data_IF_845636388312
#
_entry.id   IF_845636388312
#
_cell.length_a   1.000
_cell.length_b   1.000
_cell.length_c   1.000
_cell.angle_alpha   90.00
_cell.angle_beta   90.00
_cell.angle_gamma   90.00
#
_symmetry.space_group_name_H-M   'P 1'
#
loop_
_entity.id
_entity.type
_entity.pdbx_description
1 polymer ?
#
# COMPACT_ATOMS: atom_id res chain seq x y z
N UNK A 1 7.67 -21.94 12.07
CA UNK A 1 6.31 -22.08 11.70
C UNK A 1 5.44 -20.82 10.71
N UNK A 2 5.31 -20.98 9.71
CA UNK A 2 5.00 -20.03 8.79
C UNK A 2 3.72 -18.92 9.40
N UNK A 3 4.17 -17.87 9.63
CA UNK A 3 3.37 -17.15 10.53
C UNK A 3 2.78 -15.16 9.51
N UNK A 4 1.98 -14.66 10.10
CA UNK A 4 1.79 -13.56 9.33
C UNK A 4 0.47 -12.51 10.37
N UNK A 5 1.34 -11.53 10.73
CA UNK A 5 0.26 -10.50 11.00
C UNK A 5 -0.34 -10.05 9.97
N UNK A 6 -1.97 -10.00 10.96
CA UNK A 6 -3.40 -9.84 9.90
C UNK A 6 -3.92 -8.55 10.25
N UNK A 7 -3.61 -7.35 9.20
CA UNK A 7 -4.59 -5.79 9.23
C UNK A 7 -5.93 -6.33 9.34
N UNK A 8 -6.53 -5.76 9.71
CA UNK A 8 -8.40 -5.44 9.49
C UNK A 8 -8.77 -4.49 9.65
N UNK A 9 -10.35 -4.12 9.53
CA UNK A 9 -10.90 -3.09 9.71
C UNK A 9 -11.76 -3.36 11.20
N UNK A 10 -12.08 -2.18 11.94
CA UNK A 10 -12.67 -2.62 13.27
C UNK A 10 -13.82 -1.37 13.10
N UNK A 11 -14.84 -1.35 14.21
CA UNK A 11 -15.84 -0.84 14.34
C UNK A 11 -16.10 0.61 13.60
N UNK A 12 -14.79 1.52 13.64
CA UNK A 12 -14.92 2.87 13.12
C UNK A 12 -14.85 2.83 11.76
N UNK A 13 -14.73 1.22 10.95
CA UNK A 13 -14.32 1.12 9.33
C UNK A 13 -15.70 0.12 9.09
N UNK A 14 -17.18 0.23 10.09
CA UNK A 14 -17.77 -1.35 9.33
C UNK A 14 -17.31 -2.46 9.43
N UNK A 15 -16.25 -3.07 10.65
CA UNK A 15 -15.46 -4.12 10.58
C UNK A 15 -15.88 -4.68 12.23
N UNK A 16 -15.00 -5.89 12.59
CA UNK A 16 -15.00 -7.04 13.46
C UNK A 16 -13.61 -7.00 14.11
N UNK A 17 -12.20 -6.78 13.54
CA UNK A 17 -11.54 -6.80 13.93
C UNK A 17 -10.68 -5.69 15.35
N UNK A 18 -10.34 -6.45 16.11
CA UNK A 18 -10.18 -5.82 17.81
C UNK A 18 -8.60 -5.32 17.40
N UNK A 19 -7.98 -5.41 16.29
CA UNK A 19 -6.37 -4.99 16.09
C UNK A 19 -5.80 -5.39 15.48
N UNK A 20 -4.51 -5.97 15.49
CA UNK A 20 -3.28 -6.85 14.77
C UNK A 20 -3.54 -7.95 14.79
N UNK A 21 -3.90 -8.90 14.23
CA UNK A 21 -4.20 -10.16 14.38
C UNK A 21 -3.51 -10.97 14.16
N UNK A 22 -2.95 -12.40 14.80
CA UNK A 22 -2.00 -13.15 13.96
C UNK A 22 -2.93 -14.27 13.55
N UNK A 23 -2.11 -14.61 12.29
CA UNK A 23 -2.42 -16.04 11.59
C UNK A 23 -1.35 -16.84 11.22
N UNK A 24 -1.16 -18.18 11.90
CA UNK A 24 -0.18 -18.89 12.23
C UNK A 24 -0.53 -20.35 11.70
N UNK A 25 0.26 -21.16 10.98
CA UNK A 25 -0.21 -22.72 10.47
C UNK A 25 0.45 -23.49 10.86
N UNK A 26 0.43 -24.78 11.24
CA UNK A 26 0.83 -26.06 12.12
C UNK A 26 2.10 -25.98 11.98
N UNK A 27 2.60 -26.51 13.07
CA UNK A 27 4.46 -26.42 13.42
C UNK A 27 4.57 -27.51 12.67
N UNK A 28 5.77 -27.15 12.20
CA UNK A 28 6.87 -28.58 11.56
C UNK A 28 6.78 -28.75 10.30
N UNK A 29 5.55 -28.31 9.14
CA UNK A 29 5.28 -28.12 7.85
C UNK A 29 5.41 -26.96 6.92
N UNK A 30 5.10 -27.12 5.64
CA UNK A 30 4.75 -26.09 5.36
C UNK A 30 3.24 -25.53 5.69
N UNK A 31 3.07 -24.46 5.27
CA UNK A 31 1.58 -24.10 5.58
C UNK A 31 0.55 -24.69 4.94
N UNK A 32 0.15 -25.88 5.10
CA UNK A 32 -1.15 -26.06 4.37
C UNK A 32 -2.26 -25.56 5.09
N UNK A 33 -2.55 -25.27 6.25
CA UNK A 33 -3.97 -24.53 6.82
C UNK A 33 -2.71 -23.75 7.61
N UNK A 34 -3.92 -22.29 7.66
CA UNK A 34 -3.85 -21.29 8.57
C UNK A 34 -4.31 -20.88 9.92
N UNK A 35 -4.11 -21.16 10.66
CA UNK A 35 -5.66 -20.46 11.79
C UNK A 35 -5.56 -18.59 12.55
N UNK A 36 -6.46 -17.93 12.55
CA UNK A 36 -6.46 -17.20 13.47
C UNK A 36 -6.04 -17.56 14.82
N UNK A 37 -5.43 -16.89 15.26
CA UNK A 37 -4.81 -16.96 17.27
C UNK A 37 -5.04 -15.28 17.94
N UNK A 38 -6.20 -15.09 17.44
CA UNK A 38 -6.15 -13.79 17.89
C UNK A 38 -5.58 -12.68 17.63
N UNK A 39 -6.16 -11.47 18.35
CA UNK A 39 -5.43 -10.37 18.25
C UNK A 39 -3.39 -10.40 18.98
N UNK A 40 -2.53 -9.68 18.29
CA UNK A 40 -1.29 -9.59 19.04
C UNK A 40 -1.94 -8.34 19.62
N UNK A 41 -2.15 -7.75 19.05
CA UNK A 41 -2.25 -6.04 19.90
C UNK A 41 -3.67 -5.78 19.86
N UNK A 42 -4.74 -4.75 20.23
CA UNK A 42 -5.54 -3.63 20.39
C UNK A 42 -5.75 -2.73 19.76
N UNK A 43 -5.66 -2.25 18.72
CA UNK A 43 -5.35 -1.12 18.05
C UNK A 43 -6.94 -0.78 17.21
N UNK A 44 -7.25 0.09 16.79
CA UNK A 44 -8.47 0.51 15.91
C UNK A 44 -7.98 0.54 13.98
N UNK A 45 -8.88 -0.52 13.76
CA UNK A 45 -8.81 -0.93 12.16
C UNK A 45 -7.13 -0.46 11.56
N UNK A 46 -6.06 -1.25 11.94
CA UNK A 46 -5.07 -1.65 11.37
C UNK A 46 -5.07 -2.01 9.68
N UNK A 47 -5.44 -1.05 9.20
CA UNK A 47 -5.85 -2.01 7.26
C UNK A 47 -4.99 -2.28 6.87
N UNK A 48 -3.43 -1.56 6.81
CA UNK A 48 -2.77 -1.47 6.70
C UNK A 48 -1.02 -2.00 7.25
N UNK A 49 -0.40 -2.97 6.81
CA UNK A 49 1.04 -3.14 7.82
C UNK A 49 2.46 -2.98 7.19
N UNK A 50 3.42 -2.24 7.75
CA UNK A 50 4.36 -2.38 7.00
C UNK A 50 5.34 -2.46 8.30
N UNK A 51 6.55 -3.36 7.65
CA UNK A 51 7.80 -3.95 8.87
C UNK A 51 9.36 -3.00 8.29
N UNK A 52 9.60 -2.89 9.70
CA UNK A 52 10.39 -1.67 9.39
C UNK A 52 11.79 -2.85 8.53
N UNK A 53 12.81 -2.28 7.92
CA UNK A 53 13.87 -3.09 7.43
C UNK A 53 14.74 -4.09 8.01
N UNK A 54 15.32 -4.03 9.55
CA UNK A 54 16.50 -4.12 10.06
C UNK A 54 15.59 -4.23 11.42
N UNK A 55 14.89 -3.98 11.85
CA UNK A 55 14.42 -3.70 13.79
C UNK A 55 12.93 -4.82 13.22
N UNK A 56 12.78 -5.02 14.67
CA UNK A 56 11.36 -6.41 14.84
C UNK A 56 10.14 -4.88 15.10
N UNK A 57 10.24 -3.68 14.54
CA UNK A 57 9.08 -2.72 14.30
C UNK A 57 8.11 -2.79 13.17
N UNK A 58 6.65 -3.34 13.47
CA UNK A 58 5.85 -3.43 12.65
C UNK A 58 4.98 -1.28 12.72
N UNK A 59 4.63 -1.00 11.47
CA UNK A 59 3.49 0.11 11.75
C UNK A 59 2.82 0.08 11.21
N UNK A 60 1.44 0.36 11.43
CA UNK A 60 0.19 0.28 10.80
C UNK A 60 -0.56 1.69 10.33
N UNK A 61 -1.13 1.70 9.27
CA UNK A 61 -1.77 2.36 8.95
C UNK A 61 -3.42 2.46 9.65
N UNK A 62 -3.91 2.98 10.70
CA UNK A 62 -4.84 3.23 11.10
C UNK A 62 -6.07 3.98 10.86
N UNK A 63 -6.82 3.14 9.87
CA UNK A 63 -7.31 3.98 8.72
C UNK A 63 -8.48 5.47 9.16
N UNK A 64 -9.41 4.96 10.18
CA UNK A 64 -10.36 5.55 10.56
C UNK A 64 -9.90 6.47 11.59
N UNK A 65 -9.09 6.29 11.88
CA UNK A 65 -8.22 7.51 13.18
C UNK A 65 -7.29 8.26 12.41
N UNK A 66 -7.17 8.47 11.59
CA UNK A 66 -6.28 9.21 10.64
C UNK A 66 -4.85 9.24 11.14
N UNK A 67 -4.31 7.99 11.73
CA UNK A 67 -2.93 8.10 12.44
C UNK A 67 -2.46 6.66 12.03
N UNK A 68 -1.05 6.95 12.01
CA UNK A 68 0.41 6.03 11.98
C UNK A 68 0.89 5.60 13.16
N UNK A 69 0.83 4.01 13.18
CA UNK A 69 1.52 3.97 15.37
C UNK A 69 2.31 2.55 14.64
N UNK A 70 3.69 2.79 15.71
CA UNK A 70 4.27 1.98 15.30
C UNK A 70 4.37 0.89 16.77
N UNK A 71 4.77 -0.25 16.24
CA UNK A 71 4.60 -1.50 17.28
C UNK A 71 6.12 -2.56 17.53
N UNK A 72 6.34 -2.59 18.53
CA UNK A 72 7.26 -3.60 18.66
C UNK A 72 7.36 -4.94 18.93
N UNK A 73 7.80 -5.68 18.81
CA UNK A 73 7.16 -7.13 18.90
C UNK A 73 8.14 -7.31 20.67
N UNK A 74 7.04 -7.63 21.40
CA UNK A 74 7.07 -7.96 22.85
C UNK A 74 7.59 -9.49 23.08
N UNK A 75 7.28 -10.24 22.21
CA UNK A 75 6.85 -11.94 22.14
C UNK A 75 6.91 -12.22 21.06
N UNK A 76 6.49 -13.93 21.21
CA UNK A 76 6.02 -14.54 20.37
C UNK A 76 4.23 -14.59 20.25
N UNK A 77 4.44 -13.72 19.02
CA UNK A 77 2.63 -13.63 19.06
C UNK A 77 2.10 -12.43 19.15
N UNK A 78 2.83 -11.45 19.80
CA UNK A 78 2.43 -10.34 20.53
C UNK A 78 3.18 -8.76 20.39
N UNK A 79 2.38 -7.61 19.98
CA UNK A 79 2.91 -6.55 19.93
C UNK A 79 2.60 -5.60 20.94
N UNK A 80 3.76 -4.87 20.92
CA UNK A 80 3.45 -3.35 22.34
C UNK A 80 3.78 -2.36 21.71
N UNK A 81 3.00 -1.18 21.63
CA UNK A 81 2.66 0.20 21.17
C UNK A 81 4.20 0.36 21.21
N UNK A 82 5.20 1.22 20.65
CA UNK A 82 6.51 2.08 20.36
C UNK A 82 5.69 3.23 20.00
N UNK A 83 5.74 4.39 21.51
CA UNK A 83 5.02 5.40 21.19
C UNK A 83 3.71 5.57 20.77
N UNK A 84 3.37 7.18 20.92
CA UNK A 84 2.01 7.54 20.50
C UNK A 84 1.68 7.42 19.14
N UNK A 85 -0.04 7.32 18.31
CA UNK A 85 0.25 7.23 17.53
C UNK A 85 0.75 8.62 16.80
N UNK A 86 1.08 8.52 15.43
CA UNK A 86 1.63 9.70 14.89
C UNK A 86 0.17 10.33 13.80
N UNK A 87 -0.54 11.58 13.81
CA UNK A 87 -1.58 11.74 13.23
C UNK A 87 -0.69 12.35 11.83
N UNK A 88 -2.09 11.72 10.44
CA UNK A 88 -1.31 11.98 9.43
C UNK A 88 -2.42 12.67 8.74
N UNK A 89 -3.38 12.36 7.85
CA UNK A 89 -4.53 12.42 7.21
C UNK A 89 -5.54 11.65 7.09
N UNK A 90 -7.01 11.88 6.63
CA UNK A 90 -7.93 10.90 6.74
C UNK A 90 -7.87 9.96 5.58
N UNK A 91 -8.08 8.81 6.29
CA UNK A 91 -8.62 7.67 5.71
C UNK A 91 -6.77 6.99 5.22
N UNK A 92 -5.87 7.07 6.04
CA UNK A 92 -4.64 6.33 5.93
C UNK A 92 -4.97 5.00 5.29
N UNK A 93 -4.57 4.74 4.36
CA UNK A 93 -4.89 3.61 3.81
C UNK A 93 -3.55 2.35 3.39
N UNK A 94 -2.43 3.14 3.39
CA UNK A 94 -1.18 2.21 3.05
C UNK A 94 -0.39 3.41 3.95
N UNK A 95 0.82 2.49 4.03
CA UNK A 95 2.43 2.93 4.57
C UNK A 95 3.32 2.15 4.23
N UNK A 96 4.64 2.74 3.54
CA UNK A 96 5.46 1.88 2.87
C UNK A 96 6.43 2.41 3.57
N UNK A 97 7.47 1.53 4.23
CA UNK A 97 8.50 2.15 5.24
C UNK A 97 10.42 1.95 3.99
N UNK A 98 10.86 3.06 4.18
CA UNK A 98 12.16 3.42 3.57
C UNK A 98 13.13 1.74 3.55
N UNK A 99 13.58 1.56 2.44
CA UNK A 99 14.72 0.63 2.63
C UNK A 99 15.93 0.66 3.44
N UNK A 100 16.35 1.78 3.71
CA UNK A 100 17.07 1.98 4.87
C UNK A 100 17.03 2.47 6.14
N UNK A 101 15.59 2.48 6.65
CA UNK A 101 15.07 2.54 7.70
C UNK A 101 14.52 3.84 8.36
N UNK A 102 15.06 4.56 7.55
CA UNK A 102 15.07 6.12 8.56
C UNK A 102 13.70 7.11 7.53
N UNK A 103 12.40 6.59 7.64
CA UNK A 103 11.75 6.89 7.25
C UNK A 103 10.86 6.46 6.59
N UNK A 104 9.38 6.64 6.79
CA UNK A 104 8.17 6.03 5.91
C UNK A 104 6.85 7.01 5.25
N UNK A 105 6.48 6.51 4.18
CA UNK A 105 5.06 7.35 3.84
C UNK A 105 3.92 6.91 3.76
N UNK A 106 3.03 7.74 4.28
CA UNK A 106 1.12 7.41 4.52
C UNK A 106 0.88 7.79 3.59
N UNK A 107 0.09 6.91 2.68
CA UNK A 107 -1.06 7.57 2.10
C UNK A 107 -2.62 7.99 2.50
N UNK A 108 -2.95 9.04 2.70
CA UNK A 108 -4.24 9.27 2.95
C UNK A 108 -5.28 9.37 2.10
N UNK A 109 -6.40 8.43 1.71
CA UNK A 109 -7.22 8.27 1.07
C UNK A 109 -8.20 9.78 1.46
N UNK A 110 -8.97 9.54 2.46
CA UNK A 110 -9.92 11.03 2.41
C UNK A 110 -9.74 12.17 2.05
N UNK A 111 -8.31 12.78 2.16
CA UNK A 111 -7.72 14.30 1.71
C UNK A 111 -6.79 14.27 0.82
N UNK A 112 -6.35 13.05 0.30
CA UNK A 112 -5.46 12.86 -0.58
C UNK A 112 -4.10 13.05 -0.48
N UNK A 113 -3.21 13.72 1.25
CA UNK A 113 -2.03 14.05 1.14
C UNK A 113 -1.41 12.47 1.57
N UNK A 114 -0.02 12.47 1.05
CA UNK A 114 0.89 11.82 1.44
C UNK A 114 1.83 12.57 2.44
N UNK A 115 1.98 11.63 3.10
CA UNK A 115 2.96 11.97 4.21
C UNK A 115 4.35 11.58 4.63
N UNK A 116 5.29 12.14 5.10
CA UNK A 116 6.62 11.49 4.88
C UNK A 116 7.17 11.52 6.70
N UNK A 117 7.22 10.84 7.37
CA UNK A 117 7.41 10.72 8.50
C UNK A 117 8.53 10.27 8.81
N UNK A 118 9.65 10.92 9.92
CA UNK A 118 11.10 10.10 10.19
C UNK A 118 10.67 9.30 11.18
N UNK A 119 12.26 8.40 11.01
CA UNK A 119 12.05 7.10 11.79
C UNK A 119 13.18 7.23 12.65
N UNK A 120 13.82 7.50 14.44
CA UNK A 120 14.86 7.51 14.95
C UNK A 120 15.54 5.81 15.06
N UNK A 121 16.60 5.97 15.82
CA UNK A 121 17.66 4.77 15.70
C UNK A 121 17.39 3.58 15.86
N UNK A 122 16.04 3.76 16.98
CA UNK A 122 14.74 2.26 17.39
C UNK A 122 13.82 2.18 16.93
N UNK A 123 13.45 3.23 15.66
CA UNK A 123 12.60 2.80 14.73
C UNK A 123 10.83 3.37 15.24
N UNK A 124 10.75 4.08 16.20
CA UNK A 124 10.47 5.16 16.51
C UNK A 124 9.68 5.72 15.69
N UNK A 125 8.45 6.45 15.13
CA UNK A 125 7.71 7.76 14.41
C UNK A 125 8.30 8.94 15.25
N UNK A 126 9.40 9.83 14.69
CA UNK A 126 9.77 11.30 15.02
C UNK A 126 8.94 12.32 14.38
N UNK A 127 8.23 13.15 15.08
CA UNK A 127 7.44 14.40 14.53
C UNK A 127 8.41 14.82 13.27
N UNK A 128 8.32 14.97 12.23
CA UNK A 128 8.74 16.21 11.38
C UNK A 128 9.23 17.58 12.33
N UNK A 129 10.73 17.68 12.23
CA UNK A 129 11.06 18.39 12.41
C UNK A 129 10.61 19.76 11.79
N UNK A 130 10.31 20.57 12.52
CA UNK A 130 9.52 21.93 12.30
C UNK A 130 10.70 22.28 11.14
N UNK A 131 10.38 22.96 9.79
CA UNK A 131 11.44 23.92 9.41
C UNK A 131 11.96 24.92 10.17
N UNK A 132 13.14 24.94 10.65
CA UNK A 132 13.68 26.35 11.18
C UNK A 132 13.84 27.08 10.14
N UNK A 133 14.32 26.79 8.98
CA UNK A 133 14.47 27.78 7.94
C UNK A 133 13.24 28.92 7.50
N UNK A 134 12.06 27.50 7.22
CA UNK A 134 10.69 28.85 7.05
C UNK A 134 10.49 29.41 8.21
N UNK A 135 10.83 28.58 9.66
CA UNK A 135 10.10 29.80 10.64
C UNK A 135 11.02 30.76 10.72
N UNK A 136 11.97 30.65 10.49
CA UNK A 136 12.71 31.88 10.34
C UNK A 136 12.12 32.83 9.36
N UNK A 137 12.51 32.12 8.17
CA UNK A 137 12.01 33.28 6.73
C UNK A 137 10.72 33.96 7.49
N UNK A 138 9.58 33.47 7.92
CA UNK A 138 8.16 34.02 8.50
C UNK A 138 8.25 34.66 9.30
N UNK A 139 9.87 34.64 10.49
CA UNK A 139 9.92 35.78 11.22
C UNK A 139 10.70 36.76 10.96
N UNK A 140 11.70 36.52 9.88
CA UNK A 140 12.38 37.83 9.50
C UNK A 140 11.38 38.78 8.41
N UNK A 141 10.86 37.84 7.47
CA UNK A 141 9.99 38.94 6.30
C UNK A 141 8.73 39.04 6.40
N UNK A 142 7.80 38.72 7.21
CA UNK A 142 6.45 38.47 7.42
C UNK A 142 5.88 37.93 6.30
N UNK A 143 4.54 37.73 6.39
CA UNK A 143 3.93 36.83 5.11
C UNK A 143 3.81 38.15 4.11
N UNK A 144 4.93 38.43 3.80
CA UNK A 144 4.91 39.32 2.51
C UNK A 144 5.97 39.04 1.32
N UNK A 145 6.66 37.08 2.11
CA UNK A 145 7.13 36.29 1.19
C UNK A 145 6.43 35.54 -0.03
N UNK A 146 6.31 36.12 -1.33
CA UNK A 146 6.05 35.24 -2.38
C UNK A 146 4.92 34.97 -2.80
N UNK A 147 3.32 35.30 -3.26
CA UNK A 147 2.47 34.77 -3.50
C UNK A 147 2.33 33.54 -3.33
N UNK A 148 3.27 33.04 -4.75
CA UNK A 148 3.74 31.88 -5.00
C UNK A 148 4.13 31.00 -3.65
N UNK A 149 4.78 30.94 -3.05
CA UNK A 149 5.19 30.00 -1.80
C UNK A 149 4.29 29.35 -0.72
N UNK A 150 4.03 28.50 -0.94
CA UNK A 150 3.48 27.42 0.11
C UNK A 150 3.65 27.89 1.86
N UNK A 151 2.45 28.13 2.30
CA UNK A 151 2.11 28.41 3.72
C UNK A 151 2.45 27.43 4.08
N UNK A 152 3.36 28.04 5.37
CA UNK A 152 4.19 27.36 6.58
C UNK A 152 3.18 26.17 7.17
N UNK A 153 3.63 25.23 6.87
CA UNK A 153 2.84 23.95 7.61
C UNK A 153 3.04 23.91 9.23
N UNK A 154 2.24 23.87 9.95
CA UNK A 154 2.04 23.43 11.41
C UNK A 154 3.24 23.12 12.39
N UNK A 155 3.78 22.89 12.97
CA UNK A 155 4.39 22.03 13.70
C UNK A 155 3.68 20.78 14.22
N UNK A 156 3.69 19.58 13.99
CA UNK A 156 3.15 18.45 14.31
C UNK A 156 2.95 17.09 13.29
N UNK A 157 2.86 18.21 12.23
CA UNK A 157 2.21 17.08 11.40
C UNK A 157 3.43 16.89 9.87
N UNK A 158 3.14 15.54 9.83
CA UNK A 158 4.29 15.41 8.43
C UNK A 158 4.00 16.15 7.79
N UNK A 159 5.43 16.92 6.69
CA UNK A 159 5.14 17.80 5.70
C UNK A 159 4.03 17.13 4.54
N UNK A 160 2.68 17.31 4.44
CA UNK A 160 1.74 17.13 3.79
C UNK A 160 2.19 17.75 1.86
N UNK A 161 2.16 16.99 0.64
CA UNK A 161 2.61 17.59 -0.60
C UNK A 161 1.28 18.53 -0.44
N UNK A 162 1.83 19.41 -1.07
CA UNK A 162 0.89 20.52 -1.68
C UNK A 162 0.52 20.05 -2.88
N UNK A 163 -0.90 19.82 -3.22
CA UNK A 163 -1.44 19.34 -4.39
C UNK A 163 -1.68 21.17 -4.89
N UNK A 164 -1.42 21.22 -6.59
CA UNK A 164 -1.24 22.13 -7.34
C UNK A 164 -2.94 22.44 -7.91
N UNK A 165 -3.64 21.22 -7.51
CA UNK A 165 -5.12 21.57 -8.25
C UNK A 165 -5.81 21.57 -6.85
N UNK A 166 -5.25 21.73 -5.69
CA UNK A 166 -6.03 21.85 -4.62
C UNK A 166 -6.80 23.82 -4.42
N UNK A 167 -8.22 23.50 -5.05
CA UNK A 167 -9.17 24.56 -4.73
C UNK A 167 -9.97 25.02 -6.20
N UNK A 168 -10.21 24.31 -7.12
CA UNK A 168 -11.76 24.62 -8.24
C UNK A 168 -11.97 23.37 -8.80
N UNK A 169 -12.51 21.93 -8.47
CA UNK A 169 -13.10 21.12 -9.22
C UNK A 169 -14.05 20.01 -8.96
N UNK A 170 -14.29 19.65 -9.52
CA UNK A 170 -15.53 18.38 -8.88
C UNK A 170 -14.95 17.27 -8.70
N UNK A 171 -13.86 17.22 -8.87
CA UNK A 171 -12.75 15.67 -8.53
C UNK A 171 -12.08 16.12 -6.95
N UNK A 172 -12.34 14.89 -6.13
CA UNK A 172 -11.44 15.29 -4.91
C UNK A 172 -10.22 13.95 -5.06
N UNK A 173 -8.71 14.61 -4.77
CA UNK A 173 -7.58 13.87 -4.63
C UNK A 173 -7.70 12.49 -3.30
N UNK A 174 -7.31 11.62 -3.46
CA UNK A 174 -7.34 10.33 -3.32
C UNK A 174 -5.63 9.65 -3.30
N UNK A 175 -5.14 9.69 -2.72
CA UNK A 175 -3.81 9.45 -2.33
C UNK A 175 -3.81 7.55 -1.86
N UNK A 176 -2.95 6.55 -2.97
CA UNK A 176 -3.67 5.25 -2.32
C UNK A 176 -2.47 3.92 -2.12
N UNK A 177 -1.20 4.42 -2.64
CA UNK A 177 -0.40 3.88 -2.75
C UNK A 177 1.30 4.72 -2.50
N UNK A 178 2.45 3.99 -2.20
CA UNK A 178 3.71 4.67 -2.14
C UNK A 178 4.62 3.31 -2.08
N UNK A 179 5.76 3.99 -2.94
CA UNK A 179 6.66 2.58 -3.28
C UNK A 179 7.78 3.69 -3.51
N UNK A 180 8.93 3.36 -2.70
CA UNK A 180 10.57 3.53 -2.74
C UNK A 180 11.48 3.61 -3.84
N UNK A 181 11.74 3.88 -4.58
CA UNK A 181 12.46 3.62 -6.19
C UNK A 181 13.96 3.48 -5.74
N UNK A 182 14.44 3.05 -6.74
CA UNK A 182 16.04 2.75 -6.16
C UNK A 182 16.51 4.07 -6.64
N UNK A 183 16.59 5.05 -6.82
CA UNK A 183 17.01 6.17 -7.26
C UNK A 183 16.70 7.21 -5.88
N UNK A 184 16.63 6.78 -5.31
CA UNK A 184 15.66 7.56 -3.65
C UNK A 184 14.72 8.17 -4.36
N UNK A 185 13.92 8.46 -4.86
CA UNK A 185 12.31 9.07 -5.41
C UNK A 185 11.37 8.22 -4.42
N UNK A 186 10.00 8.78 -4.48
CA UNK A 186 8.75 7.75 -3.96
C UNK A 186 7.99 7.94 -5.48
N UNK A 187 7.16 7.22 -5.30
CA UNK A 187 5.94 6.92 -6.17
C UNK A 187 4.88 7.31 -5.88
N UNK A 188 3.80 7.54 -5.62
CA UNK A 188 2.75 7.60 -5.16
C UNK A 188 1.49 7.56 -6.15
N UNK A 189 0.24 6.79 -6.16
CA UNK A 189 -1.08 6.84 -6.46
C UNK A 189 -1.64 8.19 -6.22
N UNK A 190 -2.51 8.60 -6.98
CA UNK A 190 -3.81 9.55 -6.66
C UNK A 190 -4.90 8.54 -7.64
N UNK A 191 -5.90 8.15 -6.54
CA UNK A 191 -7.08 7.58 -7.38
C UNK A 191 -7.64 8.51 -7.93
N UNK A 192 -7.78 9.08 -7.50
CA UNK A 192 -8.72 10.84 -7.59
C UNK A 192 -8.62 11.37 -8.28
N UNK A 193 -7.66 11.43 -9.03
CA UNK A 193 -6.89 12.15 -10.18
C UNK A 193 -6.32 11.67 -11.20
N UNK A 194 -6.15 10.38 -11.58
CA UNK A 194 -6.01 9.73 -12.10
C UNK A 194 -4.10 9.96 -12.74
N UNK A 195 -3.35 10.15 -11.53
CA UNK A 195 -1.83 10.32 -10.94
C UNK A 195 -1.03 9.34 -10.73
N UNK A 196 -0.20 9.13 -10.69
CA UNK A 196 1.21 9.17 -10.32
C UNK A 196 2.05 9.78 -10.30
N UNK A 197 2.35 10.12 -8.80
CA UNK A 197 3.12 11.38 -8.46
C UNK A 197 4.53 10.89 -8.42
N UNK A 198 5.56 11.55 -8.64
CA UNK A 198 7.39 11.15 -8.71
C UNK A 198 7.46 12.27 -7.25
N UNK A 199 8.50 12.00 -6.26
CA UNK A 199 9.25 12.70 -5.48
C UNK A 199 10.02 12.54 -5.06
N UNK A 200 10.92 13.55 -5.10
CA UNK A 200 12.08 14.00 -4.46
C UNK A 200 12.14 13.90 -2.90
N UNK A 201 13.25 12.88 -2.02
CA UNK A 201 13.35 12.84 -0.98
C UNK A 201 13.79 14.46 -0.62
N UNK A 202 13.13 14.95 0.71
CA UNK A 202 14.67 16.21 1.34
C UNK A 202 14.78 16.13 2.88
N UNK A 203 15.21 16.38 3.31
CA UNK A 203 15.27 17.19 4.78
C UNK A 203 14.05 17.82 5.74
N UNK A 204 12.98 18.24 4.62
CA UNK A 204 11.98 18.85 5.12
C UNK A 204 10.96 18.19 4.68
N UNK A 205 11.13 17.12 3.60
CA UNK A 205 9.93 16.49 3.54
C UNK A 205 10.01 16.27 2.28
N UNK A 206 8.72 15.91 1.38
CA UNK A 206 8.54 15.44 0.21
C UNK A 206 8.51 16.83 -1.18
N UNK A 207 9.39 17.16 -1.81
CA UNK A 207 9.24 17.99 -3.16
C UNK A 207 8.67 17.10 -4.31
N UNK A 208 7.50 17.39 -5.38
CA UNK A 208 7.14 16.74 -6.50
C UNK A 208 8.09 17.04 -7.77
N UNK A 209 8.78 16.08 -8.46
CA UNK A 209 9.09 16.27 -9.14
C UNK A 209 8.76 16.32 -10.52
N UNK A 210 7.72 15.23 -10.42
CA UNK A 210 6.99 15.18 -11.63
C UNK A 210 5.89 14.07 -11.42
N UNK A 211 4.94 14.08 -12.42
CA UNK A 211 3.75 13.29 -12.08
C UNK A 211 3.71 12.75 -14.21
N UNK A 212 2.93 11.42 -14.05
CA UNK A 212 2.45 10.61 -14.94
C UNK A 212 0.92 10.54 -14.60
N UNK A 213 -0.03 11.29 -15.58
CA UNK A 213 -1.43 11.53 -16.29
C UNK A 213 -1.96 10.25 -16.54
N UNK A 214 -2.29 9.91 -16.14
CA UNK A 214 -3.20 8.33 -16.77
C UNK A 214 -4.95 9.62 -17.75
N UNK A 215 -5.48 7.87 -18.23
CA UNK A 215 -6.39 8.41 -18.81
C UNK A 215 -7.35 8.80 -17.87
N UNK A 216 -8.58 9.69 -17.47
CA UNK A 216 -9.49 10.12 -17.20
C UNK A 216 -10.47 9.47 -16.36
N UNK A 217 -10.64 8.44 -15.21
CA UNK A 217 -11.38 7.33 -14.84
C UNK A 217 -10.80 5.87 -14.72
N UNK A 218 -9.16 5.98 -14.44
CA UNK A 218 -8.57 4.67 -14.50
C UNK A 218 -9.05 4.55 -12.90
N UNK A 219 -8.09 5.62 -12.03
CA UNK A 219 -8.48 5.39 -10.91
C UNK A 219 -6.96 4.71 -10.40
N UNK A 220 -5.81 5.10 -10.44
CA UNK A 220 -4.59 4.76 -10.09
C UNK A 220 -4.15 4.18 -8.77
N UNK A 221 -4.28 2.49 -8.27
CA UNK A 221 -3.92 2.49 -6.97
C UNK A 221 -3.47 1.64 -6.18
N UNK A 222 -3.05 0.19 -6.66
CA UNK A 222 -1.88 -0.26 -6.05
C UNK A 222 -0.41 0.17 -7.25
N UNK A 223 0.49 -0.39 -6.54
CA UNK A 223 1.62 -0.21 -7.87
C UNK A 223 2.82 -1.44 -6.86
N UNK A 224 3.59 -2.22 -7.99
CA UNK A 224 4.90 -3.07 -7.67
C UNK A 224 5.95 -2.43 -8.14
N UNK A 225 7.15 -2.13 -8.23
CA UNK A 225 8.24 -2.41 -8.94
C UNK A 225 8.84 -3.37 -9.14
N UNK A 226 8.96 -3.65 -10.21
CA UNK A 226 9.35 -5.17 -11.45
C UNK A 226 11.03 -4.92 -11.22
N UNK A 227 11.54 -6.14 -11.10
CA UNK A 227 13.19 -6.52 -10.86
C UNK A 227 13.79 -6.09 -12.42
N UNK A 228 12.93 -5.46 -13.15
CA UNK A 228 13.53 -4.79 -14.69
C UNK A 228 13.34 -3.43 -14.32
N UNK A 229 13.19 -2.79 -13.76
CA UNK A 229 12.97 -1.21 -13.32
C UNK A 229 11.87 -1.04 -13.83
N UNK A 230 10.72 -1.41 -14.75
CA UNK A 230 9.37 -1.08 -14.60
C UNK A 230 8.60 -1.25 -13.03
N UNK A 231 7.39 -0.03 -13.15
CA UNK A 231 6.84 0.02 -12.30
C UNK A 231 5.32 -0.37 -12.69
N UNK A 232 4.65 -1.18 -12.32
CA UNK A 232 3.09 -1.45 -12.74
C UNK A 232 2.22 -0.96 -11.88
N UNK A 233 0.98 -0.59 -12.58
CA UNK A 233 0.29 0.46 -11.75
C UNK A 233 -0.87 -0.28 -11.92
N UNK A 234 -1.92 -0.90 -10.93
CA UNK A 234 -3.43 -1.24 -11.41
C UNK A 234 -3.95 -0.19 -10.39
N UNK A 235 -5.32 -0.43 -11.88
CA UNK A 235 -6.19 0.77 -11.36
C UNK A 235 -7.66 0.09 -11.05
N UNK A 236 -7.80 0.90 -10.19
CA UNK A 236 -9.79 0.25 -9.53
C UNK A 236 -10.46 0.34 -10.07
N UNK A 237 -10.86 1.96 -11.00
CA UNK A 237 -12.03 1.66 -11.72
C UNK A 237 -12.20 1.24 -13.29
N UNK A 238 -10.89 1.29 -13.73
CA UNK A 238 -10.80 0.85 -15.16
C UNK A 238 -10.41 0.08 -15.79
N UNK A 239 -9.99 -1.36 -14.45
CA UNK A 239 -9.62 -3.06 -14.79
C UNK A 239 -8.09 -3.06 -15.65
N UNK A 240 -7.21 -2.18 -15.70
CA UNK A 240 -6.19 -1.88 -16.15
C UNK A 240 -5.05 -2.04 -15.67
N UNK A 241 -3.91 -2.89 -15.96
CA UNK A 241 -2.08 -2.37 -15.41
C UNK A 241 -1.44 -1.33 -16.54
N UNK A 242 -1.44 -0.48 -15.70
CA UNK A 242 -0.44 0.55 -16.70
C UNK A 242 0.86 -0.07 -16.54
N UNK A 243 2.06 0.22 -17.21
CA UNK A 243 3.21 0.13 -17.24
C UNK A 243 4.02 0.91 -17.42
N UNK A 244 4.99 1.53 -16.42
CA UNK A 244 6.31 2.88 -16.71
C UNK A 244 7.62 2.66 -16.69
N UNK A 245 7.92 3.10 -17.83
CA UNK A 245 9.16 2.76 -17.04
C UNK A 245 10.02 4.44 -17.11
N UNK A 246 11.33 4.33 -16.88
CA UNK A 246 12.54 5.19 -16.31
C UNK A 246 13.36 5.19 -17.63
N UNK A 247 13.24 6.71 -18.29
CA UNK A 247 13.91 7.42 -19.43
C UNK A 247 15.70 8.13 -18.63
N UNK A 248 16.61 8.30 -19.08
CA UNK A 248 17.65 8.35 -18.83
C UNK A 248 18.08 9.58 -18.05
N UNK A 249 17.15 10.44 -18.60
CA UNK A 249 16.69 11.90 -17.75
C UNK A 249 16.54 11.75 -16.29
N UNK A 250 15.56 10.41 -16.24
CA UNK A 250 14.99 10.04 -15.04
C UNK A 250 13.68 10.60 -15.05
N UNK A 251 12.84 11.03 -15.99
CA UNK A 251 11.19 11.13 -15.89
C UNK A 251 10.60 9.69 -16.83
N UNK A 252 9.65 9.49 -16.03
CA UNK A 252 8.89 8.33 -15.87
C UNK A 252 7.69 8.40 -17.13
N UNK A 253 7.39 8.01 -17.49
CA UNK A 253 5.81 7.70 -18.71
C UNK A 253 5.75 6.16 -19.39
N UNK A 254 3.93 6.19 -19.41
CA UNK A 254 4.04 5.00 -19.76
C UNK A 254 4.22 4.43 -20.93
N UNK A 255 4.73 3.24 -20.73
CA UNK A 255 5.04 2.12 -21.76
C UNK A 255 4.01 0.87 -22.50
N UNK A 256 2.97 1.09 -21.76
CA UNK A 256 2.24 -0.26 -22.06
C UNK A 256 0.99 0.10 -21.26
N UNK A 257 -0.61 -0.93 -21.86
CA UNK A 257 -1.47 -1.02 -20.80
C UNK A 257 -2.04 -2.01 -21.27
N UNK A 258 -2.49 -2.90 -20.16
CA UNK A 258 -2.73 -4.18 -20.34
C UNK A 258 -4.31 -4.43 -19.95
N UNK A 259 -5.14 -5.53 -20.16
CA UNK A 259 -6.44 -5.15 -19.15
C UNK A 259 -6.32 -6.57 -17.93
N UNK A 260 -6.18 -6.45 -17.06
CA UNK A 260 -6.51 -7.37 -15.48
C UNK A 260 -7.21 -8.88 -16.33
N UNK A 261 -8.09 -8.70 -16.91
CA UNK A 261 -8.62 -9.51 -17.37
C UNK A 261 -9.63 -9.30 -18.87
N UNK A 262 -9.59 -9.96 -20.03
CA UNK A 262 -10.44 -9.96 -21.40
C UNK A 262 -11.59 -10.12 -20.54
N UNK A 263 -12.10 -10.65 -19.77
CA UNK A 263 -13.53 -10.39 -19.15
C UNK A 263 -14.25 -10.07 -18.05
N UNK A 264 -13.21 -8.93 -17.47
CA UNK A 264 -13.26 -8.16 -16.41
C UNK A 264 -14.10 -7.00 -16.84
N UNK A 265 -15.22 -7.01 -15.92
CA UNK A 265 -16.47 -5.63 -16.72
C UNK A 265 -16.28 -4.39 -15.41
N UNK A 266 -16.00 -3.47 -16.26
CA UNK A 266 -15.72 -1.90 -15.74
C UNK A 266 -17.15 -1.71 -14.95
N UNK A 267 -16.88 -0.77 -13.55
CA UNK A 267 -18.26 -0.92 -13.01
C UNK A 267 -18.92 -1.87 -12.06
N UNK A 268 -18.06 -3.09 -12.62
CA UNK A 268 -18.82 -4.35 -11.15
C UNK A 268 -17.42 -4.50 -10.77
N UNK A 269 -16.67 -4.71 -11.63
CA UNK A 269 -15.21 -5.17 -11.11
C UNK A 269 -14.11 -4.14 -10.38
N UNK A 270 -13.39 -4.24 -9.30
CA UNK A 270 -12.60 -3.23 -8.84
C UNK A 270 -11.21 -3.41 -8.65
N UNK A 271 -10.32 -3.68 -9.20
CA UNK A 271 -9.25 -4.06 -8.72
C UNK A 271 -8.42 -3.66 -7.34
N UNK A 272 -7.86 -4.13 -6.39
CA UNK A 272 -7.53 -4.44 -5.27
C UNK A 272 -5.52 -4.13 -5.22
N UNK A 273 -5.07 -5.22 -4.76
CA UNK A 273 -3.96 -5.19 -4.70
C UNK A 273 -3.37 -5.69 -5.84
N UNK A 274 -2.07 -5.27 -5.72
CA UNK A 274 -0.94 -6.16 -7.10
C UNK A 274 -0.15 -6.73 -6.58
N UNK A 275 0.25 -8.10 -6.82
CA UNK A 275 1.26 -8.41 -6.10
C UNK A 275 2.38 -9.57 -7.49
N UNK A 276 3.44 -9.09 -6.96
CA UNK A 276 4.57 -10.23 -8.06
C UNK A 276 4.83 -11.26 -7.47
N UNK A 277 5.12 -12.54 -8.25
CA UNK A 277 6.11 -13.78 -7.79
C UNK A 277 7.63 -13.04 -7.88
N UNK A 278 8.35 -13.75 -6.95
CA UNK A 278 9.84 -13.73 -6.12
C UNK A 278 10.60 -13.47 -7.43
N UNK A 279 10.76 -14.20 -8.36
CA UNK A 279 11.20 -14.44 -10.01
C UNK A 279 10.73 -13.13 -10.81
N UNK A 280 9.35 -12.16 -10.41
CA UNK A 280 8.87 -11.40 -11.13
C UNK A 280 7.92 -11.59 -13.08
N UNK A 281 8.28 -13.12 -12.74
CA UNK A 281 7.33 -14.09 -14.40
C UNK A 281 5.75 -13.69 -14.11
N UNK A 282 5.38 -13.32 -13.12
CA UNK A 282 3.60 -13.29 -12.82
C UNK A 282 3.71 -12.14 -11.89
N UNK A 283 2.45 -11.40 -12.15
CA UNK A 283 1.99 -10.41 -11.64
C UNK A 283 0.34 -11.06 -11.24
N UNK A 284 -0.35 -11.06 -9.85
CA UNK A 284 -1.24 -10.74 -9.24
C UNK A 284 -2.20 -9.93 -8.89
N UNK A 285 -3.46 -9.68 -9.55
CA UNK A 285 -5.08 -8.96 -8.84
C UNK A 285 -5.91 -9.26 -8.57
N UNK A 286 -6.63 -9.01 -7.49
CA UNK A 286 -7.17 -9.44 -7.03
C UNK A 286 -8.41 -8.75 -7.76
N UNK A 287 -9.59 -9.09 -7.74
CA UNK A 287 -11.25 -8.06 -8.81
C UNK A 287 -12.26 -8.15 -7.84
N UNK A 288 -12.51 -6.93 -6.81
CA UNK A 288 -13.14 -7.44 -5.82
C UNK A 288 -14.74 -6.84 -6.97
N UNK A 289 -15.83 -7.40 -6.55
CA UNK A 289 -16.79 -7.78 -7.61
C UNK A 289 -17.24 -8.97 -8.30
N UNK A 290 -16.56 -9.48 -9.17
CA UNK A 290 -16.64 -10.97 -9.44
C UNK A 290 -15.82 -11.89 -8.57
N UNK A 291 -15.15 -11.48 -7.53
CA UNK A 291 -14.18 -11.76 -6.26
C UNK A 291 -13.43 -13.65 -7.10
N UNK A 292 -12.59 -12.27 -7.55
CA UNK A 292 -11.52 -13.56 -8.97
C UNK A 292 -9.93 -12.91 -8.48
N UNK A 293 -9.46 -13.69 -8.97
CA UNK A 293 -7.96 -13.38 -9.10
C UNK A 293 -7.16 -13.25 -9.99
N UNK A 294 -6.88 -12.58 -10.91
CA UNK A 294 -6.68 -12.28 -12.38
C UNK A 294 -5.30 -12.68 -12.15
N UNK A 295 -4.69 -13.29 -13.05
CA UNK A 295 -3.00 -13.70 -13.16
C UNK A 295 -2.68 -13.05 -14.41
N UNK A 296 -1.58 -12.41 -14.94
CA UNK A 296 -0.44 -11.86 -15.73
C UNK A 296 0.48 -12.19 -15.37
N UNK A 297 1.02 -13.02 -17.10
CA UNK A 297 2.50 -12.90 -16.96
C UNK A 297 3.37 -11.62 -17.39
N UNK A 298 4.50 -11.85 -17.42
CA UNK A 298 5.11 -10.39 -17.71
C UNK A 298 5.99 -10.84 -18.95
N UNK A 299 5.79 -10.09 -19.47
CA UNK A 299 6.99 -10.41 -21.14
C UNK A 299 7.57 -9.47 -21.71
N UNK A 300 8.04 -9.45 -22.76
CA UNK A 300 9.46 -8.90 -23.01
C UNK A 300 10.93 -8.56 -22.24
N UNK A 301 11.05 -7.43 -22.01
CA UNK A 301 12.09 -7.03 -21.10
C UNK A 301 10.79 -6.66 -19.84
N UNK A 302 9.97 -6.57 -19.75
CA UNK A 302 8.88 -6.64 -18.51
C UNK A 302 8.26 -5.31 -18.90
N UNK A 303 8.18 -5.00 -19.90
CA UNK A 303 6.95 -4.09 -20.59
C UNK A 303 5.86 -4.04 -20.18
N UNK A 304 6.02 -5.58 -20.95
CA UNK A 304 4.43 -6.08 -21.57
C UNK A 304 3.63 -7.33 -20.54
N UNK A 305 2.49 -7.26 -20.48
CA UNK A 305 1.58 -8.06 -19.53
C UNK A 305 0.53 -8.91 -20.36
N UNK A 306 0.13 -9.96 -20.34
CA UNK A 306 -0.41 -10.94 -20.89
C UNK A 306 -1.73 -11.25 -19.55
N UNK A 307 -2.88 -11.53 -19.84
CA UNK A 307 -3.34 -11.97 -18.95
C UNK A 307 -3.66 -13.93 -19.13
N UNK A 308 -3.48 -15.00 -18.18
CA UNK A 308 -3.08 -16.28 -18.61
C UNK A 308 -3.64 -16.97 -17.92
N UNK A 309 -4.60 -16.40 -16.48
CA UNK A 309 -5.84 -16.83 -16.00
C UNK A 309 -6.68 -16.09 -15.23
N UNK A 310 -8.32 -16.04 -14.76
CA UNK A 310 -9.16 -15.92 -13.97
C UNK A 310 -9.22 -16.82 -13.35
N UNK A 311 -9.40 -16.94 -11.66
CA UNK A 311 -9.64 -17.76 -10.55
C UNK A 311 -10.78 -17.19 -10.16
N UNK A 312 -11.19 -18.42 -9.35
CA UNK A 312 -12.41 -17.29 -7.99
C UNK A 312 -11.65 -17.38 -6.76
N UNK A 313 -11.62 -16.84 -6.07
CA UNK A 313 -10.83 -16.34 -4.81
C UNK A 313 -10.94 -16.89 -3.43
N UNK A 314 -12.29 -17.85 -3.30
CA UNK A 314 -13.03 -18.20 -2.70
C UNK A 314 -13.75 -17.37 -1.41
N UNK A 315 -13.42 -16.23 -1.74
CA UNK A 315 -14.12 -15.00 -0.57
C UNK A 315 -14.81 -13.96 -1.01
N UNK A 316 -15.40 -13.11 -0.39
CA UNK A 316 -15.92 -11.70 -0.38
C UNK A 316 -15.42 -10.51 -0.60
N UNK A 317 -14.82 -10.05 -1.86
CA UNK A 317 -14.34 -8.62 -1.69
C UNK A 317 -13.09 -8.74 -1.50
N UNK A 318 -12.22 -9.30 -2.21
CA UNK A 318 -10.65 -9.59 -2.02
C UNK A 318 -9.77 -8.53 -2.48
N UNK A 319 -9.71 -7.89 -0.80
CA UNK A 319 -9.15 -6.84 -0.51
C UNK A 319 -7.59 -6.63 -0.63
N UNK A 320 -7.17 -7.80 -0.44
CA UNK A 320 -5.43 -7.82 -0.58
C UNK A 320 -5.39 -9.13 -0.46
N UNK A 321 -4.07 -9.42 -1.28
CA UNK A 321 -3.75 -11.21 -1.54
C UNK A 321 -1.85 -10.71 -1.43
N UNK A 322 -1.73 -11.84 -1.13
CA UNK A 322 0.01 -12.29 -0.56
C UNK A 322 0.56 -13.35 -1.12
N UNK A 323 1.23 -13.46 -2.06
CA UNK A 323 2.34 -14.54 -2.74
C UNK A 323 3.43 -14.81 -2.20
N UNK A 324 3.36 -16.07 -1.34
CA UNK A 324 4.73 -16.54 -0.41
C UNK A 324 4.72 -18.07 -0.63
N UNK A 325 5.88 -18.47 -1.18
CA UNK A 325 6.10 -20.21 -1.39
C UNK A 325 5.44 -20.92 -1.82
N UNK A 326 5.08 -20.38 -3.25
CA UNK A 326 4.38 -20.82 -4.40
C UNK A 326 2.87 -21.40 -3.60
N UNK A 327 2.64 -20.74 -2.89
CA UNK A 327 0.89 -20.08 -2.19
C UNK A 327 0.33 -18.72 -2.54
N UNK A 328 -0.84 -18.33 -2.49
CA UNK A 328 -1.28 -17.34 -2.66
C UNK A 328 -2.13 -17.13 -1.34
N UNK A 329 -2.07 -16.42 -0.62
CA UNK A 329 -3.37 -15.80 0.77
C UNK A 329 -3.82 -15.03 -0.10
N UNK A 330 -5.54 -14.63 0.33
CA UNK A 330 -6.53 -13.92 0.03
C UNK A 330 -7.34 -13.42 0.82
N UNK A 331 -7.68 -12.25 1.02
CA UNK A 331 -8.02 -11.92 2.48
C UNK A 331 -9.65 -11.18 1.73
N UNK A 332 -10.43 -11.78 2.07
CA UNK A 332 -11.69 -11.47 2.47
C UNK A 332 -12.69 -10.95 3.02
N UNK A 333 -12.61 -9.30 2.57
CA UNK A 333 -13.06 -8.10 3.72
C UNK A 333 -14.51 -8.35 4.21
N UNK A 334 -15.26 -8.49 2.78
CA UNK A 334 -16.90 -8.61 3.15
C UNK A 334 -17.44 -10.07 4.10
N UNK A 335 -16.21 -11.23 3.70
CA UNK A 335 -17.06 -12.34 4.09
C UNK A 335 -16.08 -13.11 5.41
N UNK A 336 -15.28 -12.14 6.01
CA UNK A 336 -14.99 -12.54 7.53
C UNK A 336 -13.86 -14.15 7.52
N UNK A 337 -13.55 -14.14 6.05
CA UNK A 337 -12.56 -15.17 6.35
C UNK A 337 -11.24 -14.86 4.95
N UNK A 338 -10.29 -15.69 4.95
CA UNK A 338 -9.01 -15.76 4.24
C UNK A 338 -9.16 -17.02 3.53
N UNK A 339 -8.51 -17.32 2.66
CA UNK A 339 -8.15 -18.61 1.75
C UNK A 339 -6.80 -18.41 1.37
N UNK A 340 -6.62 -19.59 1.20
CA UNK A 340 -4.96 -20.54 0.72
C UNK A 340 -4.52 -20.96 -0.32
N UNK A 341 -4.79 -20.63 -1.89
CA UNK A 341 -4.85 -21.08 -2.87
C UNK A 341 -3.23 -21.64 -3.48
N UNK A 342 -3.20 -22.34 -4.10
CA UNK A 342 -2.04 -23.61 -4.66
C UNK A 342 -1.69 -22.45 -6.02
N UNK A 343 -0.63 -22.40 -6.43
CA UNK A 343 0.12 -21.90 -7.50
C UNK A 343 0.54 -22.69 -8.63
N UNK A 344 0.13 -22.67 -9.53
CA UNK A 344 1.08 -23.53 -10.41
C UNK A 344 2.24 -22.98 -11.09
N UNK A 345 3.54 -22.71 -10.35
CA UNK A 345 4.85 -22.02 -10.39
C UNK A 345 5.19 -21.91 -12.60
N UNK A 346 5.39 -22.95 -12.66
CA UNK A 346 4.42 -22.90 -14.52
C UNK A 346 3.90 -22.00 -15.33
N UNK A 347 2.94 -22.14 -14.69
CA UNK A 347 1.56 -21.61 -15.66
C UNK A 347 1.48 -19.94 -15.13
N UNK A 348 1.74 -20.23 -13.57
CA UNK A 348 0.88 -19.03 -13.25
C UNK A 348 -0.24 -18.86 -12.66
N UNK A 349 -0.86 -20.12 -13.01
CA UNK A 349 -2.60 -19.86 -12.50
C UNK A 349 -2.59 -20.05 -11.17
N UNK A 350 -3.86 -19.91 -10.35
CA UNK A 350 -4.17 -20.10 -9.39
C UNK A 350 -5.27 -21.33 -9.24
N UNK A 351 -4.70 -21.84 -8.40
CA UNK A 351 -5.07 -23.35 -8.53
C UNK A 351 -6.66 -23.23 -7.59
N UNK A 352 -7.22 -24.76 -6.84
CA UNK A 352 -8.29 -25.05 -6.40
C UNK A 352 -7.72 -24.01 -5.00
N UNK A 353 -8.70 -23.59 -3.84
CA UNK A 353 -8.70 -23.38 -2.65
C UNK A 353 -8.25 -24.34 -1.84
N UNK A 354 -7.42 -24.78 -1.38
CA UNK A 354 -6.84 -25.44 -0.56
C UNK A 354 -7.18 -25.00 1.06
N UNK A 355 -7.45 -24.02 1.66
CA UNK A 355 -7.89 -23.80 3.09
C UNK A 355 -8.50 -22.45 3.18
N UNK A 356 -9.52 -22.91 4.01
CA UNK A 356 -10.25 -21.46 4.97
C UNK A 356 -10.38 -21.28 6.06
N UNK A 357 -9.86 -19.78 6.74
CA UNK A 357 -9.88 -19.69 7.94
C UNK A 357 -11.33 -18.47 8.15
N UNK A 358 -11.94 -18.58 9.23
CA UNK A 358 -12.77 -16.98 9.71
C UNK A 358 -11.61 -16.03 10.32
N UNK A 359 -11.80 -15.01 10.05
CA UNK A 359 -10.68 -14.06 10.30
C UNK A 359 -11.51 -12.98 10.40
N UNK A 360 -11.40 -11.81 11.77
CA UNK A 360 -11.96 -10.82 11.26
C UNK A 360 -11.91 -9.82 10.57
N UNK A 361 -12.37 -8.98 9.43
CA UNK A 361 -12.64 -8.59 8.48
C UNK A 361 -11.33 -8.07 7.87
N UNK A 362 -10.77 -9.16 7.48
CA UNK A 362 -9.19 -8.60 7.06
C UNK A 362 -8.75 -8.35 6.21
N UNK A 363 -8.02 -7.27 5.68
CA UNK A 363 -7.73 -6.24 5.29
C UNK A 363 -6.21 -6.09 4.43
N UNK A 364 -5.06 -6.98 5.49
CA UNK A 364 -3.84 -6.82 4.29
C UNK A 364 -2.47 -8.13 5.46
N UNK A 365 -2.07 -8.98 4.87
CA UNK A 365 -1.41 -9.90 5.36
C UNK A 365 0.56 -9.11 5.21
N UNK A 366 0.59 -9.39 5.95
CA UNK A 366 2.12 -9.18 6.62
C UNK A 366 3.19 -10.07 7.28
N UNK A 367 3.98 -10.71 6.42
CA UNK A 367 4.84 -12.29 6.87
C UNK A 367 5.70 -11.68 8.60
N UNK A 368 5.42 -12.65 9.41
CA UNK A 368 6.14 -12.34 10.38
C UNK A 368 7.74 -12.67 10.33
N UNK A 369 8.56 -11.89 10.71
CA UNK A 369 10.11 -12.25 10.06
C UNK A 369 10.77 -13.25 11.46
#
# INVERSE_FOLDING_TARGET
>A
MTRFWLGGYGPAMDGSAEGIGLLAGDEGREASTLAYRGAAVEVPSPSWLAQHPTLDIVYAALEGDSAVQAFVRAGEGVLAPLGAPAPVGQYVCHVAVAPNGSALIASCYGDGRVVRLGLDAEGRIVPAKADAAAALRAALFGDDADPDAPAPTPPGDGVAAVDPYGMGGDRVSHAHAAVFLPDGRVATTDLGFDLVRFWRQSGSGLVLDHEVVLPVGTGPRHMVLHPSGHLHVVTEYSCEVFTLARAADGTWSVVSVALTSPIAEVGTDFPAELARTRDGQFLYTALRGSNTIAALRVRGGGEALESVALADSGVDWPRHHLVHEGKMLVAGQRSDTITLIDLDERTGAPLGVRHEAQVPTPTHFLPVR
#
